data_IF_852860009218
#
_entry.id   IF_852860009218
#
_cell.length_a   1.000
_cell.length_b   1.000
_cell.length_c   1.000
_cell.angle_alpha   90.00
_cell.angle_beta   90.00
_cell.angle_gamma   90.00
#
_symmetry.space_group_name_H-M   'P 1'
#
loop_
_entity.id
_entity.type
_entity.pdbx_description
1 polymer ?
#
# COMPACT_ATOMS: atom_id res chain seq x y z
N UNK A 1 -48.64 41.74 28.62
CA UNK A 1 -47.29 40.86 29.52
C UNK A 1 -47.09 39.68 29.00
N UNK A 2 -46.11 39.05 28.97
CA UNK A 2 -45.43 37.88 28.27
C UNK A 2 -45.93 37.21 26.89
N UNK A 3 -45.01 36.96 25.87
CA UNK A 3 -43.51 36.35 25.88
C UNK A 3 -43.94 35.31 25.35
N UNK A 4 -43.56 34.60 23.93
CA UNK A 4 -42.88 33.95 23.29
C UNK A 4 -43.32 32.29 23.79
N UNK A 5 -43.82 32.04 22.73
CA UNK A 5 -44.24 30.08 22.66
C UNK A 5 -44.31 29.60 21.30
N UNK A 6 -43.60 30.16 20.41
CA UNK A 6 -44.10 29.39 19.16
C UNK A 6 -42.08 29.20 17.99
N UNK A 7 -41.66 28.99 19.18
CA UNK A 7 -39.95 29.47 18.77
C UNK A 7 -39.33 27.63 18.86
N UNK A 8 -39.44 26.37 19.57
CA UNK A 8 -38.53 25.27 19.91
C UNK A 8 -38.80 24.60 18.72
N UNK A 9 -39.90 24.42 17.77
CA UNK A 9 -39.70 23.81 16.63
C UNK A 9 -39.32 23.66 15.22
N UNK A 10 -38.04 25.25 15.33
CA UNK A 10 -37.41 25.02 14.12
C UNK A 10 -35.90 25.17 14.36
N UNK A 11 -35.73 24.68 15.31
CA UNK A 11 -34.26 24.63 15.88
C UNK A 11 -33.87 23.25 16.27
N UNK A 12 -35.11 22.40 15.98
CA UNK A 12 -34.59 21.08 16.06
C UNK A 12 -33.86 20.34 14.53
N UNK A 13 -34.85 20.76 13.55
CA UNK A 13 -34.34 20.42 12.59
C UNK A 13 -33.39 20.72 11.25
N UNK A 14 -32.44 21.80 12.29
CA UNK A 14 -31.17 22.21 11.68
C UNK A 14 -30.19 21.69 12.17
N UNK A 15 -30.11 21.19 13.31
CA UNK A 15 -29.17 20.37 13.66
C UNK A 15 -28.25 18.68 13.41
N UNK A 16 -29.45 18.57 12.54
CA UNK A 16 -29.50 17.20 12.01
C UNK A 16 -28.92 17.39 10.11
N UNK A 17 -27.96 18.34 9.93
CA UNK A 17 -27.09 18.58 8.78
C UNK A 17 -25.85 18.68 8.70
N UNK A 18 -25.21 18.11 10.11
CA UNK A 18 -24.24 18.25 10.47
C UNK A 18 -22.75 17.34 10.45
N UNK A 19 -23.97 16.14 10.59
CA UNK A 19 -23.13 14.43 10.91
C UNK A 19 -22.77 14.03 9.23
N UNK A 20 -22.95 14.24 8.05
CA UNK A 20 -22.45 13.18 7.12
C UNK A 20 -21.34 13.97 6.82
N UNK A 21 -20.03 13.52 7.51
CA UNK A 21 -18.64 13.31 7.14
C UNK A 21 -18.70 12.22 5.95
N UNK A 22 -18.42 12.79 4.53
CA UNK A 22 -18.37 11.49 3.46
C UNK A 22 -16.75 10.88 3.96
N UNK A 23 -17.43 9.73 3.77
CA UNK A 23 -16.07 8.69 4.29
C UNK A 23 -16.48 8.09 2.43
N UNK A 24 -15.01 8.95 2.33
CA UNK A 24 -14.55 8.70 1.10
C UNK A 24 -13.92 7.34 0.82
N UNK A 25 -14.05 6.52 0.56
CA UNK A 25 -13.45 5.40 0.90
C UNK A 25 -12.34 5.26 -0.52
N UNK A 26 -11.25 5.16 -0.56
CA UNK A 26 -10.22 4.94 -1.45
C UNK A 26 -10.80 4.36 -2.64
N UNK A 27 -10.18 5.49 -4.01
CA UNK A 27 -10.56 4.32 -5.39
C UNK A 27 -10.02 3.10 -5.14
N UNK A 28 -10.73 2.41 -5.85
CA UNK A 28 -10.35 0.79 -6.73
C UNK A 28 -8.58 0.70 -6.90
N UNK A 29 -7.65 0.28 -6.29
CA UNK A 29 -6.27 0.18 -7.30
C UNK A 29 -6.48 -0.05 -8.50
N UNK A 30 -6.97 -0.88 -9.45
CA UNK A 30 -7.10 -1.08 -10.16
C UNK A 30 -7.92 0.25 -11.59
N UNK A 31 -8.44 1.01 -11.06
CA UNK A 31 -8.75 2.66 -11.70
C UNK A 31 -7.70 3.30 -11.44
N UNK A 32 -6.79 3.37 -10.97
CA UNK A 32 -5.06 4.42 -10.82
C UNK A 32 -4.37 3.95 -11.35
N UNK A 33 -4.14 2.21 -12.04
CA UNK A 33 -3.28 1.61 -12.62
C UNK A 33 -3.14 2.54 -14.07
N UNK A 34 -2.04 2.58 -14.86
CA UNK A 34 -1.54 3.20 -15.71
C UNK A 34 -2.14 2.02 -17.06
N UNK A 35 -2.69 2.46 -18.02
CA UNK A 35 -3.06 1.87 -19.36
C UNK A 35 -2.15 0.33 -20.33
N UNK A 36 -0.89 0.90 -19.57
CA UNK A 36 0.36 0.16 -19.46
C UNK A 36 0.73 -1.33 -18.61
N UNK A 37 -0.06 -1.43 -17.77
CA UNK A 37 -0.09 -2.40 -16.89
C UNK A 37 -0.48 -3.38 -17.09
N UNK A 38 0.69 -4.92 -16.81
CA UNK A 38 0.38 -6.11 -17.80
C UNK A 38 -0.14 -7.10 -16.96
N UNK A 39 -0.23 -6.96 -15.85
CA UNK A 39 -1.05 -7.72 -14.97
C UNK A 39 -0.66 -7.03 -13.28
N UNK A 40 -2.25 -7.25 -12.39
CA UNK A 40 -2.52 -6.62 -11.58
C UNK A 40 -3.04 -7.23 -10.50
N UNK A 41 -2.53 -7.72 -9.14
CA UNK A 41 -3.36 -8.51 -8.20
C UNK A 41 -4.13 -7.39 -6.94
N UNK A 42 -5.32 -7.72 -7.19
CA UNK A 42 -6.36 -6.53 -6.15
C UNK A 42 -6.53 -7.30 -4.97
N UNK A 43 -6.44 -7.31 -3.32
CA UNK A 43 -7.16 -8.05 -2.21
C UNK A 43 -7.77 -6.99 -1.98
N UNK A 44 -8.88 -6.80 -2.06
CA UNK A 44 -10.16 -5.94 -1.66
C UNK A 44 -10.71 -5.66 -0.28
N UNK A 45 -10.11 -6.98 0.79
CA UNK A 45 -9.66 -6.91 2.36
C UNK A 45 -9.31 -8.48 2.70
N UNK A 46 -7.68 -8.33 3.41
CA UNK A 46 -7.20 -9.32 3.82
C UNK A 46 -7.64 -10.17 4.79
N UNK A 47 -8.28 -9.46 5.71
CA UNK A 47 -9.02 -10.63 6.54
C UNK A 47 -9.88 -11.33 5.98
N UNK A 48 -11.02 -11.06 5.22
CA UNK A 48 -11.84 -11.80 4.18
C UNK A 48 -11.49 -12.88 3.07
N UNK A 49 -9.76 -12.40 2.44
CA UNK A 49 -8.84 -13.23 1.62
C UNK A 49 -8.75 -14.01 2.46
N UNK A 50 -8.20 -14.05 3.37
CA UNK A 50 -7.34 -14.68 4.46
C UNK A 50 -8.57 -16.03 5.10
N UNK A 51 -9.73 -15.46 5.54
CA UNK A 51 -10.62 -16.41 6.05
C UNK A 51 -11.50 -17.24 4.85
N UNK A 52 -11.44 -16.67 4.01
CA UNK A 52 -11.89 -17.29 2.36
C UNK A 52 -10.82 -18.55 1.83
N UNK A 53 -9.41 -17.95 1.88
CA UNK A 53 -8.76 -19.23 1.89
C UNK A 53 -8.49 -20.09 2.67
N UNK A 54 -8.81 -20.02 3.87
CA UNK A 54 -8.68 -21.09 5.27
C UNK A 54 -9.61 -21.42 5.20
N UNK A 55 -11.03 -21.33 4.37
CA UNK A 55 -12.18 -22.45 4.02
C UNK A 55 -11.85 -23.41 3.00
N UNK A 56 -10.97 -22.96 2.22
CA UNK A 56 -10.08 -23.94 0.88
C UNK A 56 -9.85 -25.32 1.37
N UNK A 57 -9.89 -26.48 0.52
CA UNK A 57 -8.80 -27.83 0.98
C UNK A 57 -7.30 -27.19 0.86
N UNK A 58 -7.05 -26.65 0.22
CA UNK A 58 -5.97 -25.87 0.46
C UNK A 58 -5.11 -25.46 1.48
N UNK A 59 -5.72 -24.31 1.99
CA UNK A 59 -6.17 -23.93 2.94
C UNK A 59 -6.44 -24.53 4.56
N UNK A 60 -7.07 -25.87 4.26
CA UNK A 60 -6.79 -26.72 5.14
C UNK A 60 -5.81 -27.63 6.06
N UNK A 61 -5.03 -27.69 4.46
CA UNK A 61 -3.78 -28.65 3.77
C UNK A 61 -2.62 -28.23 4.12
N UNK A 62 -2.68 -26.86 4.07
CA UNK A 62 -1.38 -25.70 4.74
C UNK A 62 -1.57 -25.43 6.36
N UNK A 63 -2.75 -25.76 6.76
CA UNK A 63 -2.87 -25.73 7.98
C UNK A 63 -2.45 -26.84 9.06
N UNK A 64 -2.71 -28.15 8.41
CA UNK A 64 -2.17 -29.56 8.65
C UNK A 64 -0.84 -29.56 9.61
N UNK A 65 -0.82 -30.53 10.38
CA UNK A 65 0.38 -30.62 11.71
C UNK A 65 1.21 -30.96 10.81
N UNK A 66 0.80 -32.58 9.98
CA UNK A 66 2.22 -33.58 9.42
C UNK A 66 2.64 -32.12 7.82
N UNK A 67 1.78 -31.63 7.23
CA UNK A 67 2.43 -30.60 6.65
C UNK A 67 2.93 -29.63 6.98
N UNK A 68 2.88 -28.99 8.18
CA UNK A 68 3.83 -27.82 8.77
C UNK A 68 5.35 -28.11 8.07
N UNK A 69 6.22 -28.95 7.75
CA UNK A 69 7.80 -28.95 6.90
C UNK A 69 7.69 -28.41 5.89
N UNK A 70 6.68 -28.96 5.02
CA UNK A 70 6.28 -28.24 3.84
C UNK A 70 6.30 -26.78 3.37
N UNK A 71 5.42 -26.72 4.49
CA UNK A 71 5.12 -25.30 4.56
C UNK A 71 6.07 -24.34 4.77
N UNK A 72 6.82 -24.86 5.93
CA UNK A 72 7.84 -23.74 5.84
C UNK A 72 8.81 -23.52 5.43
N UNK A 73 9.29 -24.59 4.28
CA UNK A 73 10.46 -24.59 3.30
C UNK A 73 9.14 -24.12 2.52
N UNK A 74 8.31 -24.10 1.75
CA UNK A 74 7.96 -23.32 0.95
C UNK A 74 7.60 -21.94 0.95
N UNK A 75 7.47 -21.33 2.36
CA UNK A 75 7.42 -20.23 2.85
C UNK A 75 8.46 -19.46 2.75
N UNK A 76 9.76 -20.64 2.94
CA UNK A 76 11.60 -19.89 2.52
C UNK A 76 11.55 -19.86 1.51
N UNK A 77 11.31 -20.31 0.87
CA UNK A 77 11.66 -20.07 -0.58
C UNK A 77 10.76 -19.20 -1.46
N UNK A 78 9.53 -19.16 -1.45
CA UNK A 78 9.02 -17.73 -1.48
C UNK A 78 9.35 -16.80 -0.98
N UNK A 79 9.82 -16.41 0.34
CA UNK A 79 10.53 -15.04 1.26
C UNK A 79 12.32 -14.73 0.34
N UNK A 80 12.89 -15.58 0.00
CA UNK A 80 13.93 -15.44 -0.80
C UNK A 80 13.76 -15.23 -2.58
N UNK A 81 12.63 -15.62 -2.80
CA UNK A 81 12.21 -15.26 -4.33
C UNK A 81 11.53 -13.74 -3.93
N UNK A 82 10.90 -13.59 -3.58
CA UNK A 82 10.18 -12.17 -2.90
C UNK A 82 11.28 -10.84 -2.50
N UNK A 83 11.78 -11.56 -1.83
CA UNK A 83 13.35 -10.68 -1.29
C UNK A 83 14.36 -10.14 -2.00
N UNK A 84 14.66 -10.84 -3.72
CA UNK A 84 15.31 -10.44 -4.58
C UNK A 84 14.44 -9.45 -5.06
N UNK A 85 13.07 -9.21 -5.26
CA UNK A 85 11.74 -8.42 -5.58
C UNK A 85 11.76 -7.60 -5.23
N UNK A 86 11.42 -7.89 -3.85
CA UNK A 86 10.76 -6.13 -2.55
C UNK A 86 11.97 -5.58 -2.22
N UNK A 87 12.72 -6.00 -2.54
CA UNK A 87 14.42 -4.60 -2.76
C UNK A 87 14.24 -4.14 -3.38
N UNK A 88 13.21 -3.81 -4.88
CA UNK A 88 13.28 -2.67 -5.40
C UNK A 88 12.26 -1.61 -4.54
N UNK A 89 11.06 -1.89 -3.29
CA UNK A 89 10.34 -0.84 -3.18
C UNK A 89 10.62 -1.00 -1.32
N UNK A 90 11.67 -2.04 -0.97
CA UNK A 90 11.72 -1.39 0.25
C UNK A 90 10.82 -1.93 1.59
N UNK A 91 9.73 -2.12 1.31
CA UNK A 91 8.34 -2.72 2.26
C UNK A 91 8.68 -4.20 2.09
N UNK A 92 8.46 -4.53 3.39
CA UNK A 92 8.26 -5.71 3.81
C UNK A 92 6.59 -5.98 4.26
N UNK A 93 6.16 -6.84 4.04
CA UNK A 93 4.34 -7.39 3.70
C UNK A 93 4.59 -7.80 5.45
N UNK A 94 5.21 -7.95 6.39
CA UNK A 94 4.96 -7.93 7.71
C UNK A 94 4.72 -6.30 8.20
N UNK A 95 5.06 -5.80 7.77
CA UNK A 95 4.74 -3.96 7.80
C UNK A 95 3.97 -3.41 7.50
N UNK A 96 3.35 -4.30 7.06
CA UNK A 96 1.73 -3.69 5.94
C UNK A 96 0.58 -4.37 6.47
N UNK A 97 0.67 -5.23 7.55
CA UNK A 97 -0.23 -6.11 8.54
C UNK A 97 -0.83 -4.69 9.27
N UNK A 98 -0.74 -3.95 9.88
CA UNK A 98 -1.01 -2.92 10.67
C UNK A 98 -1.31 -1.31 10.22
N UNK A 99 -1.08 -1.36 8.86
CA UNK A 99 -1.41 -0.24 7.94
C UNK A 99 -2.34 -0.13 6.89
N UNK A 100 -2.94 -1.32 6.05
CA UNK A 100 -4.04 -1.21 5.22
C UNK A 100 -4.97 -1.00 6.06
N UNK A 101 -6.08 -0.13 5.60
CA UNK A 101 -7.44 0.33 5.91
C UNK A 101 -8.03 -0.53 4.81
N UNK A 102 -8.40 -1.21 4.02
CA UNK A 102 -8.84 -1.72 3.03
C UNK A 102 -8.07 -2.45 1.86
N UNK A 103 -8.02 -1.91 0.89
CA UNK A 103 -7.42 -2.48 -0.69
C UNK A 103 -6.02 -2.68 -0.61
N UNK A 104 -5.05 -3.71 -0.70
CA UNK A 104 -3.81 -3.97 -1.54
C UNK A 104 -3.89 -4.52 -2.60
N UNK A 105 -3.00 -3.50 -3.56
CA UNK A 105 -2.53 -3.62 -5.25
C UNK A 105 -1.56 -3.60 -5.03
N UNK A 106 -1.17 -4.83 -6.10
CA UNK A 106 0.05 -5.21 -6.80
C UNK A 106 -0.04 -4.77 -8.12
N UNK A 107 0.86 -4.29 -8.78
CA UNK A 107 0.83 -4.31 -10.87
C UNK A 107 2.12 -4.45 -11.31
N UNK A 108 2.06 -4.86 -12.28
CA UNK A 108 3.35 -5.03 -12.70
C UNK A 108 3.59 -3.78 -14.36
N UNK A 109 4.02 -3.14 -14.25
CA UNK A 109 3.95 -2.18 -15.13
C UNK A 109 4.60 -1.58 -16.26
N UNK A 110 4.52 -1.61 -17.58
CA UNK A 110 5.87 -1.43 -18.43
C UNK A 110 5.72 -0.29 -19.23
N UNK A 111 6.61 0.42 -17.90
CA UNK A 111 6.77 1.86 -18.23
C UNK A 111 7.83 2.29 -19.97
N UNK A 112 7.32 3.39 -20.40
CA UNK A 112 8.25 3.69 -21.54
C UNK A 112 9.86 3.93 -21.29
N UNK A 113 10.21 3.33 -20.72
CA UNK A 113 11.72 3.33 -20.77
C UNK A 113 12.30 2.04 -21.16
N UNK A 114 13.53 2.11 -21.58
CA UNK A 114 14.08 1.22 -22.35
C UNK A 114 15.12 0.73 -21.43
N UNK A 115 15.84 0.89 -20.65
CA UNK A 115 16.76 0.73 -19.74
C UNK A 115 16.17 0.16 -18.56
N UNK A 116 14.71 -0.06 -18.61
CA UNK A 116 13.73 -0.62 -17.29
C UNK A 116 12.18 -0.61 -17.94
N UNK A 117 12.23 -1.63 -18.44
CA UNK A 117 11.01 -2.18 -19.41
C UNK A 117 9.96 -2.35 -18.59
N UNK A 118 10.67 -2.75 -16.69
CA UNK A 118 9.50 -3.57 -15.71
C UNK A 118 9.48 -2.73 -14.83
N UNK A 119 8.65 -2.00 -14.59
CA UNK A 119 8.06 -1.27 -13.23
C UNK A 119 7.10 -2.74 -12.25
N UNK A 120 7.24 -2.33 -10.84
CA UNK A 120 6.36 -2.54 -10.16
C UNK A 120 5.64 -1.10 -9.60
N UNK A 121 4.01 -1.23 -9.47
CA UNK A 121 3.33 -0.47 -8.66
C UNK A 121 2.76 -1.10 -7.26
N UNK A 122 3.00 -0.82 -5.88
CA UNK A 122 1.67 -0.97 -4.90
C UNK A 122 1.11 -0.05 -4.57
N UNK A 123 0.24 -0.65 -4.12
CA UNK A 123 -1.22 0.66 -4.07
C UNK A 123 -2.00 0.46 -2.59
N UNK A 124 -1.34 0.94 -1.23
CA UNK A 124 -2.49 0.22 -0.05
C UNK A 124 -3.55 1.57 0.49
N UNK A 125 -4.56 1.18 0.30
CA UNK A 125 -5.54 1.98 1.19
C UNK A 125 -5.41 1.86 2.44
N UNK A 126 -5.54 3.56 2.90
CA UNK A 126 -4.91 3.89 4.49
C UNK A 126 -6.12 5.02 5.01
N UNK A 127 -7.26 4.90 4.32
CA UNK A 127 -8.64 5.00 4.79
C UNK A 127 -8.36 4.48 6.50
N UNK A 128 -8.70 6.16 7.78
CA UNK A 128 -8.37 5.42 8.77
C UNK A 128 -7.30 5.34 9.39
N UNK A 129 -6.13 4.68 8.84
CA UNK A 129 -4.65 4.42 8.89
C UNK A 129 -3.79 5.26 8.21
N UNK A 130 -4.29 6.65 8.59
CA UNK A 130 -3.37 7.46 7.58
C UNK A 130 -1.85 7.51 8.75
N UNK A 131 -1.81 7.47 9.82
CA UNK A 131 -0.82 7.75 10.52
C UNK A 131 0.14 6.69 10.74
N UNK A 132 -0.43 5.22 11.11
CA UNK A 132 0.17 3.98 10.63
C UNK A 132 0.64 4.57 9.36
N UNK A 133 0.58 4.67 8.05
CA UNK A 133 1.01 4.62 7.20
C UNK A 133 2.15 5.70 7.04
N UNK A 134 2.31 6.78 8.03
CA UNK A 134 3.26 7.71 7.94
C UNK A 134 4.40 7.21 8.57
N UNK A 135 4.15 6.28 9.42
CA UNK A 135 4.94 5.10 10.59
C UNK A 135 5.71 4.45 9.70
N UNK A 136 5.03 3.94 9.02
CA UNK A 136 5.67 2.55 7.78
C UNK A 136 6.72 3.27 7.07
N UNK A 137 6.70 4.79 6.15
CA UNK A 137 7.47 5.34 5.62
C UNK A 137 8.31 5.91 6.30
N UNK A 138 8.53 6.11 7.14
CA UNK A 138 9.64 6.93 8.54
C UNK A 138 9.81 5.45 8.20
N UNK A 139 9.96 4.16 8.80
CA UNK A 139 10.28 2.89 9.00
C UNK A 139 10.76 2.46 7.91
N UNK A 140 10.64 2.45 6.85
CA UNK A 140 10.84 2.09 5.39
C UNK A 140 12.38 3.08 5.14
N UNK A 141 12.29 4.05 5.19
CA UNK A 141 13.21 5.55 5.44
C UNK A 141 14.06 5.12 5.67
N UNK A 142 14.23 4.68 7.53
CA UNK A 142 14.94 4.32 8.36
C UNK A 142 16.01 3.08 7.70
N UNK A 143 15.16 2.07 6.96
CA UNK A 143 15.69 1.17 6.81
C UNK A 143 16.48 0.98 4.82
N UNK A 144 16.24 1.87 4.48
CA UNK A 144 16.75 1.90 3.14
C UNK A 144 18.00 2.64 3.19
N UNK A 145 18.11 3.87 3.89
CA UNK A 145 19.12 5.06 4.49
C UNK A 145 20.20 3.75 5.31
N UNK A 146 19.95 3.24 6.23
CA UNK A 146 20.60 1.80 6.78
C UNK A 146 21.46 1.55 5.52
N UNK A 147 20.72 1.17 4.53
CA UNK A 147 21.06 0.19 3.51
C UNK A 147 21.97 1.18 2.50
N UNK A 148 22.79 2.36 2.60
CA UNK A 148 23.24 3.10 1.92
C UNK A 148 22.58 3.89 0.81
N UNK A 149 21.21 4.34 1.15
CA UNK A 149 19.95 4.43 0.52
C UNK A 149 20.53 6.30 0.51
N UNK A 150 20.42 7.29 -0.49
CA UNK A 150 20.12 8.79 -0.50
C UNK A 150 18.69 8.80 -0.55
N UNK A 151 18.09 9.54 0.41
CA UNK A 151 16.68 10.09 0.51
C UNK A 151 16.43 11.72 -0.46
N UNK A 152 15.64 12.11 -1.34
CA UNK A 152 15.62 13.10 -2.02
C UNK A 152 13.73 13.30 -2.10
N UNK A 153 13.51 14.79 -1.99
CA UNK A 153 11.96 15.00 -2.20
C UNK A 153 11.64 15.82 -3.61
N UNK A 154 11.06 15.04 -4.37
CA UNK A 154 10.82 15.70 -6.01
C UNK A 154 9.46 15.86 -6.04
N UNK A 155 8.89 16.66 -7.12
CA UNK A 155 7.09 17.14 -7.24
C UNK A 155 7.21 15.67 -8.61
N UNK A 156 6.33 15.24 -9.04
CA UNK A 156 5.37 14.40 -9.75
C UNK A 156 4.43 14.64 -9.79
N UNK A 157 4.03 15.26 -10.81
CA UNK A 157 2.77 15.43 -11.27
C UNK A 157 2.03 17.06 -10.43
N UNK A 158 2.79 17.54 -9.88
CA UNK A 158 2.83 18.98 -8.60
C UNK A 158 2.54 18.41 -7.73
N UNK A 159 2.62 16.78 -7.39
CA UNK A 159 2.91 16.04 -6.11
C UNK A 159 3.76 16.06 -5.94
N UNK A 160 4.22 15.95 -4.20
CA UNK A 160 5.30 15.55 -3.44
C UNK A 160 5.45 13.99 -3.69
N UNK A 161 6.94 13.64 -3.83
CA UNK A 161 7.17 12.35 -3.64
C UNK A 161 8.23 11.90 -3.31
N UNK A 162 8.70 11.26 -2.12
CA UNK A 162 9.69 10.45 -1.53
C UNK A 162 10.71 9.86 -2.52
N UNK A 163 11.54 10.06 -2.56
CA UNK A 163 12.70 9.38 -3.79
C UNK A 163 13.64 8.42 -2.95
N UNK A 164 14.11 7.22 -3.01
CA UNK A 164 15.41 6.85 -2.36
C UNK A 164 15.77 6.04 -3.47
N UNK A 165 17.39 6.54 -3.54
CA UNK A 165 17.92 5.93 -4.60
C UNK A 165 19.14 4.81 -3.77
N UNK A 166 19.17 3.64 -3.92
CA UNK A 166 19.80 2.38 -3.45
C UNK A 166 20.87 2.01 -4.24
N UNK A 167 21.89 2.35 -4.06
CA UNK A 167 22.76 1.13 -4.40
C UNK A 167 22.39 -0.39 -4.46
N UNK A 168 22.97 -0.95 -5.40
CA UNK A 168 22.98 -2.69 -5.78
C UNK A 168 24.23 -3.19 -4.38
N UNK A 169 23.37 -4.02 -3.79
CA UNK A 169 24.43 -4.84 -2.75
C UNK A 169 25.73 -5.26 -3.20
N UNK A 170 25.69 -5.76 -4.37
CA UNK A 170 26.28 -7.10 -5.29
C UNK A 170 27.51 -5.56 -6.44
N UNK A 171 26.75 -4.32 -6.45
CA UNK A 171 27.80 -3.62 -7.54
C UNK A 171 26.51 -2.00 -7.34
N UNK A 172 27.82 -1.69 -6.47
CA UNK A 172 27.45 -0.16 -6.19
C UNK A 172 27.44 1.16 -7.00
N UNK A 173 27.58 0.85 -8.22
CA UNK A 173 27.49 1.50 -9.62
C UNK A 173 25.18 1.55 -10.40
N UNK A 174 25.44 -0.03 -10.00
CA UNK A 174 23.87 -0.28 -10.16
C UNK A 174 23.41 0.91 -9.48
N UNK A 175 22.29 1.94 -9.43
CA UNK A 175 21.50 1.74 -8.25
C UNK A 175 19.67 2.02 -8.57
N UNK A 176 19.07 1.02 -7.70
CA UNK A 176 17.44 1.04 -7.68
C UNK A 176 17.01 2.20 -7.43
N UNK A 177 15.68 2.67 -8.44
CA UNK A 177 14.81 4.12 -7.31
C UNK A 177 13.69 3.45 -6.78
N UNK A 178 13.15 3.64 -5.71
CA UNK A 178 12.16 3.47 -5.11
C UNK A 178 11.33 4.79 -4.89
N UNK A 179 9.95 5.23 -5.20
CA UNK A 179 8.81 6.35 -5.05
C UNK A 179 7.84 5.89 -3.89
N UNK A 180 7.86 6.87 -3.29
CA UNK A 180 6.65 7.03 -2.41
C UNK A 180 5.81 7.63 -2.40
N UNK A 181 4.74 8.01 -2.25
CA UNK A 181 4.10 9.10 -1.30
C UNK A 181 2.47 8.43 -1.07
N UNK A 182 1.85 8.95 0.16
CA UNK A 182 0.46 9.21 0.31
C UNK A 182 -0.09 10.44 -0.12
N UNK A 183 -1.21 10.10 -0.48
CA UNK A 183 -2.11 10.57 -1.53
C UNK A 183 -3.55 9.66 -1.61
N UNK A 184 -4.77 10.76 -1.74
CA UNK A 184 -6.03 10.52 -1.87
C UNK A 184 -6.35 8.89 -1.36
N UNK A 185 -5.98 8.74 0.54
CA UNK A 185 -5.95 7.74 1.15
C UNK A 185 -5.22 6.32 0.54
N UNK A 186 -4.56 6.50 0.15
CA UNK A 186 -3.64 5.81 -0.91
C UNK A 186 -1.77 6.02 -0.06
N UNK A 187 -0.88 4.87 -0.20
CA UNK A 187 -0.07 4.83 -0.07
C UNK A 187 0.61 4.16 -1.23
N UNK A 188 1.07 4.68 -2.25
CA UNK A 188 1.26 4.67 -3.35
C UNK A 188 3.21 4.29 -3.09
N UNK A 189 3.98 3.01 -3.68
CA UNK A 189 4.78 2.62 -3.76
C UNK A 189 5.50 1.95 -5.16
N UNK A 190 6.27 2.67 -5.86
CA UNK A 190 6.77 2.12 -6.94
C UNK A 190 8.21 2.52 -7.48
N UNK A 191 8.43 1.35 -8.10
CA UNK A 191 10.14 1.15 -8.57
C UNK A 191 10.58 2.39 -9.61
N UNK A 192 9.82 3.07 -10.33
CA UNK A 192 9.50 3.76 -11.73
C UNK A 192 9.21 5.10 -11.33
N UNK A 193 9.57 6.38 -11.93
CA UNK A 193 9.41 7.43 -12.15
C UNK A 193 8.11 7.83 -12.58
N UNK A 194 7.50 7.10 -13.77
CA UNK A 194 6.65 7.60 -14.79
C UNK A 194 5.15 6.43 -14.51
#
# INVERSE_FOLDING_TARGET
MARHAFIPTLLLAVTLQFLAVPVQAAQFGETLLPATTKGFLSIPDLDDFRAAFDRTQLGQLVQDPVMKPFVEDLRRQLKSKLNKTSVRLGIRWEDLADTYGGEICFAIIQPSDVRQPHAIAMLVDVTDHQEQAQQLLKKISKNLIAKGATRSTLQIQGLETVRFAVPDEDDATIIHHAYYRIHDNHLIATDHRQ
#
